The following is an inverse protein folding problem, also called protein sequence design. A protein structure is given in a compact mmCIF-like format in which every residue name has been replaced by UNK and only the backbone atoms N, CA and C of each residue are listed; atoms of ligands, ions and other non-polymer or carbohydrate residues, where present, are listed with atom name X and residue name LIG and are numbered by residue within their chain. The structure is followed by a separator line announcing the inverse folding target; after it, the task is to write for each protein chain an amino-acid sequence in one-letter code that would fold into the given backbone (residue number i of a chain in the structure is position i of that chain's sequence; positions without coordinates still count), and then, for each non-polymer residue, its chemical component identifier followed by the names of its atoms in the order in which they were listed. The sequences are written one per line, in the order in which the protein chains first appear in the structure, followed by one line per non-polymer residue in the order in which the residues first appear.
data_IF_983764791433
#
_entry.id   IF_983764791433
#
_cell.length_a   1.000
_cell.length_b   1.000
_cell.length_c   1.000
_cell.angle_alpha   90.00
_cell.angle_beta   90.00
_cell.angle_gamma   90.00
#
_symmetry.space_group_name_H-M   'P 1'
#
loop_
_entity.id
_entity.type
_entity.pdbx_description
1 polymer ?
#
# COMPACT_ATOMS: atom_id res chain seq x y z
N UNK A 1 -1.87 20.04 -14.78
CA UNK A 1 -0.27 20.44 -14.98
C UNK A 1 0.02 20.60 -16.13
N UNK A 2 0.31 21.70 -16.40
CA UNK A 2 1.21 22.31 -17.83
C UNK A 2 2.76 22.14 -17.57
N UNK A 3 2.87 22.06 -16.67
CA UNK A 3 4.61 22.36 -16.35
C UNK A 3 5.35 22.30 -14.67
N UNK A 4 5.95 21.67 -15.00
CA UNK A 4 6.83 21.31 -13.69
C UNK A 4 8.06 21.58 -13.70
N UNK A 5 8.64 21.82 -12.51
CA UNK A 5 10.44 22.19 -12.16
C UNK A 5 10.47 20.91 -11.11
N UNK A 6 11.42 20.37 -11.57
CA UNK A 6 11.40 19.24 -10.78
C UNK A 6 13.43 19.26 -10.13
N UNK A 7 13.71 18.80 -8.32
CA UNK A 7 14.50 18.90 -8.10
C UNK A 7 15.41 17.56 -8.57
N UNK A 8 16.73 17.81 -9.08
CA UNK A 8 16.84 16.07 -9.14
C UNK A 8 18.25 15.80 -8.33
N UNK A 9 18.98 14.53 -7.94
CA UNK A 9 19.80 13.90 -6.99
C UNK A 9 20.07 13.44 -7.50
N UNK A 10 21.41 12.99 -6.99
CA UNK A 10 22.86 12.00 -7.87
C UNK A 10 22.25 10.79 -7.36
N UNK A 11 22.04 10.15 -8.29
CA UNK A 11 21.41 8.48 -8.22
C UNK A 11 22.58 7.79 -7.20
N UNK A 12 21.80 7.15 -6.54
CA UNK A 12 22.84 5.82 -5.11
C UNK A 12 23.84 5.07 -6.21
N UNK A 13 24.33 4.77 -5.50
CA UNK A 13 25.90 3.92 -6.02
C UNK A 13 25.39 2.49 -5.14
N UNK A 14 24.99 2.40 -4.54
CA UNK A 14 24.39 1.60 -3.88
C UNK A 14 23.25 0.97 -3.35
N UNK A 15 22.51 -0.19 -3.52
CA UNK A 15 21.90 -0.94 -3.32
C UNK A 15 21.99 -2.03 -2.38
N UNK A 16 21.26 -1.99 -0.80
CA UNK A 16 20.84 -2.90 -0.21
C UNK A 16 19.63 -3.58 -0.09
N UNK A 17 19.33 -4.55 -0.61
CA UNK A 17 17.63 -4.91 -0.81
C UNK A 17 17.74 -6.50 0.51
N UNK A 18 16.69 -6.39 1.33
CA UNK A 18 16.14 -7.69 1.59
C UNK A 18 14.74 -8.44 1.81
N UNK A 19 14.30 -9.66 1.63
CA UNK A 19 12.87 -9.85 1.93
C UNK A 19 12.72 -10.78 3.23
N UNK A 20 12.12 -10.50 4.43
CA UNK A 20 11.57 -10.83 5.80
C UNK A 20 10.55 -11.79 5.58
N UNK A 21 10.02 -12.25 6.10
CA UNK A 21 8.93 -13.09 6.41
C UNK A 21 9.02 -13.46 8.14
N UNK A 22 7.56 -13.13 8.50
CA UNK A 22 7.27 -13.38 10.03
C UNK A 22 5.86 -13.53 10.20
N UNK A 23 5.15 -13.84 10.98
CA UNK A 23 4.22 -14.39 11.52
C UNK A 23 2.82 -13.58 12.25
N UNK A 24 3.62 -12.46 12.62
CA UNK A 24 2.17 -11.52 13.18
C UNK A 24 3.15 -10.46 13.04
N UNK A 25 2.07 -9.66 12.43
CA UNK A 25 1.67 -7.40 12.33
C UNK A 25 2.72 -7.10 12.80
N UNK A 26 2.69 -7.49 14.18
CA UNK A 26 3.27 -6.57 15.48
C UNK A 26 4.80 -6.53 15.46
N UNK A 27 5.25 -7.42 14.76
CA UNK A 27 6.59 -7.84 13.75
C UNK A 27 7.12 -6.90 12.84
N UNK A 28 5.98 -7.03 12.26
CA UNK A 28 6.46 -5.51 10.87
C UNK A 28 6.04 -4.22 11.69
N UNK A 29 4.89 -3.72 11.97
CA UNK A 29 4.98 -2.80 12.94
C UNK A 29 5.88 -2.12 13.48
N UNK A 30 6.89 -2.90 14.46
CA UNK A 30 8.09 -2.95 15.25
C UNK A 30 9.49 -2.79 14.65
N UNK A 31 9.30 -3.43 13.48
CA UNK A 31 10.70 -3.70 12.43
C UNK A 31 10.38 -2.09 11.94
N UNK A 32 9.63 -1.04 11.13
CA UNK A 32 9.73 0.00 11.05
C UNK A 32 10.83 0.87 11.39
N UNK A 33 10.08 1.15 12.41
CA UNK A 33 10.83 2.45 13.00
C UNK A 33 12.30 1.90 14.10
N UNK A 34 12.71 0.36 14.21
CA UNK A 34 13.83 -0.07 14.44
C UNK A 34 15.17 0.44 13.08
N UNK A 35 14.70 0.40 11.56
CA UNK A 35 15.06 0.03 10.21
C UNK A 35 14.92 1.63 10.57
N UNK A 36 14.34 2.30 10.70
CA UNK A 36 14.37 3.92 10.25
C UNK A 36 15.24 4.58 11.29
N UNK A 37 15.51 4.00 12.76
CA UNK A 37 16.54 4.38 13.35
C UNK A 37 18.03 4.18 12.64
N UNK A 38 18.19 2.48 12.41
CA UNK A 38 19.54 2.68 12.27
C UNK A 38 20.37 2.53 11.01
N UNK A 39 19.19 2.58 9.76
CA UNK A 39 19.44 3.06 8.56
C UNK A 39 19.01 4.48 8.42
N UNK A 40 18.15 5.09 9.05
CA UNK A 40 18.15 6.99 8.40
C UNK A 40 17.61 7.14 7.38
N UNK A 41 18.27 7.79 7.25
CA UNK A 41 17.92 8.76 5.34
C UNK A 41 18.45 7.81 4.34
N UNK A 42 18.87 6.34 4.72
CA UNK A 42 18.82 5.19 3.47
C UNK A 42 18.06 4.48 3.44
N UNK A 43 17.46 4.64 4.43
CA UNK A 43 16.24 3.63 4.09
C UNK A 43 14.99 3.74 3.07
N UNK A 44 15.03 3.61 1.67
CA UNK A 44 14.10 4.20 0.58
C UNK A 44 13.30 3.33 0.76
N UNK A 45 13.05 1.72 0.79
CA UNK A 45 11.65 1.43 0.98
C UNK A 45 11.09 0.24 1.55
N UNK A 46 10.36 0.15 2.35
CA UNK A 46 9.40 -0.33 3.17
C UNK A 46 8.35 -1.11 3.13
N UNK A 47 8.50 -2.41 1.84
CA UNK A 47 6.96 -2.68 1.60
C UNK A 47 6.72 -3.83 2.11
N UNK A 48 5.37 -3.99 2.29
CA UNK A 48 4.52 -4.86 3.33
C UNK A 48 3.94 -5.79 2.15
N UNK A 49 3.52 -7.01 2.35
CA UNK A 49 3.10 -8.38 1.36
C UNK A 49 1.96 -9.23 2.63
N UNK A 50 1.09 -9.15 2.55
CA UNK A 50 0.33 -10.21 3.25
C UNK A 50 0.34 -11.87 2.50
N UNK A 51 0.13 -12.52 3.34
CA UNK A 51 0.48 -14.15 2.95
C UNK A 51 0.02 -14.42 1.50
N UNK A 52 -0.99 -13.63 1.53
CA UNK A 52 -2.14 -14.42 0.39
C UNK A 52 -1.41 -13.98 -0.83
N UNK A 53 -1.08 -12.49 -0.83
CA UNK A 53 -0.17 -11.64 -2.28
C UNK A 53 0.81 -11.93 -2.42
N UNK A 54 1.84 -12.48 -1.52
CA UNK A 54 3.32 -13.64 -1.51
C UNK A 54 3.08 -14.37 -2.17
N UNK A 55 1.75 -15.50 -1.72
CA UNK A 55 1.37 -16.82 -2.35
C UNK A 55 0.81 -16.87 -3.99
N UNK A 56 0.08 -15.18 -4.13
CA UNK A 56 0.07 -14.92 -5.27
C UNK A 56 1.23 -14.90 -6.40
N UNK A 57 2.17 -14.04 -6.43
CA UNK A 57 3.02 -13.73 -7.19
C UNK A 57 4.27 -14.85 -7.20
N UNK A 58 4.18 -15.97 -6.31
CA UNK A 58 5.24 -16.33 -6.35
C UNK A 58 4.65 -17.78 -5.99
N UNK A 59 3.91 -18.10 -6.65
CA UNK A 59 3.08 -19.74 -6.94
C UNK A 59 2.69 -19.58 -8.23
N UNK A 60 2.58 -20.48 -9.47
CA UNK A 60 2.06 -20.85 -10.49
C UNK A 60 0.66 -20.66 -11.12
N UNK A 61 0.69 -20.06 -11.96
CA UNK A 61 1.26 -19.52 -13.31
C UNK A 61 2.58 -18.15 -13.26
N UNK A 62 2.67 -17.64 -12.03
CA UNK A 62 3.09 -16.65 -11.66
C UNK A 62 4.82 -16.86 -11.94
N UNK A 63 5.46 -15.77 -12.67
CA UNK A 63 6.59 -16.10 -13.04
C UNK A 63 8.00 -16.52 -11.57
N UNK A 64 7.85 -15.71 -11.12
CA UNK A 64 8.72 -15.67 -9.59
C UNK A 64 8.74 -17.11 -8.85
N UNK A 65 9.69 -17.40 -8.28
CA UNK A 65 9.86 -18.70 -7.54
C UNK A 65 9.48 -17.87 -5.78
N UNK A 66 9.32 -18.28 -4.82
CA UNK A 66 9.48 -17.98 -3.54
C UNK A 66 10.34 -18.08 -3.12
N UNK A 67 11.45 -17.36 -2.36
CA UNK A 67 12.26 -17.40 -2.17
C UNK A 67 12.60 -17.77 -0.90
N UNK A 68 11.13 -17.42 0.10
CA UNK A 68 10.98 -17.98 1.72
C UNK A 68 9.69 -19.14 1.39
N UNK A 69 9.40 -19.34 2.47
CA UNK A 69 8.18 -20.13 2.52
C UNK A 69 6.96 -19.77 2.78
N UNK A 70 5.96 -20.09 2.20
CA UNK A 70 5.13 -19.36 2.15
C UNK A 70 4.03 -20.09 3.10
N UNK A 71 4.72 -20.10 4.25
CA UNK A 71 3.79 -20.20 5.61
C UNK A 71 3.56 -19.31 6.74
N UNK A 72 4.17 -17.91 6.34
CA UNK A 72 4.55 -16.81 7.33
C UNK A 72 2.85 -16.58 6.72
N UNK A 73 2.93 -15.30 8.28
CA UNK A 73 1.63 -14.37 7.74
C UNK A 73 1.98 -13.27 6.86
N UNK A 74 3.21 -12.27 7.02
CA UNK A 74 3.63 -11.46 6.37
C UNK A 74 5.04 -11.26 5.75
N UNK A 75 5.43 -10.82 4.77
CA UNK A 75 6.43 -10.65 4.00
C UNK A 75 6.77 -9.13 3.94
N UNK A 76 8.27 -8.90 4.09
CA UNK A 76 8.42 -6.96 3.94
C UNK A 76 9.42 -7.26 3.34
N UNK A 77 9.61 -6.17 2.03
CA UNK A 77 10.94 -6.19 1.44
C UNK A 77 11.15 -4.68 1.77
N UNK A 78 12.67 -4.50 2.39
CA UNK A 78 12.96 -3.33 2.69
C UNK A 78 14.13 -2.98 1.33
N UNK A 79 14.74 -1.64 1.37
CA UNK A 79 15.85 -1.51 -0.07
C UNK A 79 16.15 -0.26 1.27
N UNK A 80 17.66 -0.31 1.58
CA UNK A 80 18.63 0.67 1.61
C UNK A 80 19.56 1.10 0.50
N UNK A 81 19.67 2.68 0.35
CA UNK A 81 20.52 3.53 -0.44
C UNK A 81 21.49 3.99 -0.21
N UNK A 82 22.57 4.33 -1.23
CA UNK A 82 23.88 4.99 -0.48
C UNK A 82 24.45 5.05 -1.38
N UNK A 83 25.87 5.42 -0.79
CA UNK A 83 27.05 5.61 -1.83
C UNK A 83 28.63 4.64 -1.52
N UNK A 84 28.47 4.39 -0.52
CA UNK A 84 29.72 3.40 -0.27
C UNK A 84 29.54 2.32 -0.58
N UNK A 85 29.74 1.28 -0.83
CA UNK A 85 29.45 -0.10 -1.16
C UNK A 85 29.47 -1.02 0.16
N UNK A 86 31.09 -0.24 0.66
CA UNK A 86 31.22 -1.63 1.73
C UNK A 86 30.48 -0.98 3.16
N UNK A 87 30.39 0.20 3.13
CA UNK A 87 29.93 0.86 4.55
C UNK A 87 27.84 0.38 4.70
N UNK A 88 27.73 0.60 3.60
CA UNK A 88 26.60 0.64 2.82
C UNK A 88 25.86 -0.86 3.52
N UNK A 89 26.59 -1.75 3.10
CA UNK A 89 26.02 -3.07 2.68
C UNK A 89 26.56 -3.56 4.53
N UNK A 90 27.66 -3.36 5.32
CA UNK A 90 27.80 -3.56 6.60
C UNK A 90 26.68 -3.05 7.66
N UNK A 91 26.42 -1.74 7.16
CA UNK A 91 25.41 -0.88 8.03
C UNK A 91 24.23 -1.72 7.53
N UNK A 92 23.43 -2.26 6.47
CA UNK A 92 22.49 -2.76 6.44
C UNK A 92 22.29 -3.73 6.96
N UNK A 93 23.03 -5.02 7.21
CA UNK A 93 23.49 -6.17 7.46
C UNK A 93 23.47 -6.22 9.42
N UNK A 94 24.13 -4.98 10.12
CA UNK A 94 23.91 -4.49 11.07
C UNK A 94 22.71 -4.52 11.72
N UNK A 95 21.89 -3.98 10.95
CA UNK A 95 20.85 -3.23 11.36
C UNK A 95 19.41 -4.82 11.18
N UNK A 96 19.84 -5.02 10.09
CA UNK A 96 18.85 -6.70 10.47
C UNK A 96 19.53 -7.65 11.31
N UNK A 97 20.70 -7.50 11.60
CA UNK A 97 21.26 -8.60 12.64
C UNK A 97 20.24 -8.02 13.86
N UNK A 98 20.16 -7.03 14.37
CA UNK A 98 19.81 -6.37 15.17
C UNK A 98 18.28 -6.45 15.51
N UNK A 99 17.46 -6.29 14.03
CA UNK A 99 15.88 -7.26 14.23
C UNK A 99 15.54 -8.09 14.50
N UNK A 100 16.79 -9.09 13.52
CA UNK A 100 16.58 -10.73 13.77
C UNK A 100 16.73 -10.74 15.89
N UNK A 101 18.09 -10.03 16.37
CA UNK A 101 17.89 -10.06 17.75
C UNK A 101 16.86 -9.85 18.56
N UNK A 102 16.26 -8.95 18.38
CA UNK A 102 14.84 -8.48 19.09
C UNK A 102 13.76 -9.82 18.23
N UNK A 103 13.58 -10.74 17.92
CA UNK A 103 12.61 -11.34 17.46
C UNK A 103 11.92 -10.57 16.25
N UNK A 104 12.32 -9.81 15.14
CA UNK A 104 11.44 -8.88 14.18
C UNK A 104 10.86 -9.61 13.09
N UNK A 105 11.97 -10.42 13.07
CA UNK A 105 11.49 -11.17 11.52
C UNK A 105 11.95 -12.74 12.00
N UNK A 106 11.33 -14.14 11.07
CA UNK A 106 11.88 -15.33 11.29
C UNK A 106 12.36 -16.00 10.29
N UNK A 107 12.21 -15.11 9.69
CA UNK A 107 13.64 -16.02 8.02
C UNK A 107 14.01 -14.56 7.31
N UNK A 108 14.44 -14.92 6.50
CA UNK A 108 15.35 -14.00 5.84
C UNK A 108 16.03 -14.15 4.21
N UNK A 109 15.92 -13.64 3.58
CA UNK A 109 17.10 -13.54 2.13
C UNK A 109 17.38 -12.09 1.77
N UNK A 110 18.72 -12.25 1.80
CA UNK A 110 19.36 -10.63 1.40
C UNK A 110 20.11 -10.79 0.13
N UNK A 111 19.58 -9.73 -0.78
CA UNK A 111 19.78 -10.28 -2.31
C UNK A 111 21.67 -9.61 -2.30
N UNK A 112 22.19 -10.34 -2.91
CA UNK A 112 23.76 -10.37 -3.21
C UNK A 112 24.03 -9.41 -4.67
N UNK A 113 23.10 -9.89 -5.59
CA UNK A 113 23.60 -9.27 -6.55
C UNK A 113 22.24 -8.34 -7.15
N UNK A 114 22.26 -7.82 -8.36
CA UNK A 114 21.72 -6.89 -9.28
C UNK A 114 20.43 -7.67 -9.39
N UNK A 115 20.58 -8.91 -9.84
CA UNK A 115 19.81 -10.03 -10.36
C UNK A 115 18.89 -10.62 -9.07
N UNK A 116 19.13 -10.73 -8.39
CA UNK A 116 18.60 -11.09 -7.53
C UNK A 116 17.56 -10.09 -6.46
N UNK A 117 18.35 -8.92 -6.43
CA UNK A 117 17.56 -7.89 -6.12
C UNK A 117 16.17 -7.81 -7.26
N UNK A 118 16.05 -7.72 -8.26
CA UNK A 118 15.16 -7.16 -9.43
C UNK A 118 14.39 -8.56 -9.45
N UNK A 119 15.03 -9.89 -8.79
CA UNK A 119 13.57 -10.85 -8.95
C UNK A 119 12.81 -10.65 -7.36
N UNK A 120 13.44 -9.92 -5.83
CA UNK A 120 12.78 -9.97 -5.08
C UNK A 120 11.73 -8.72 -5.67
N UNK A 121 12.14 -7.54 -6.07
CA UNK A 121 11.27 -6.36 -6.48
C UNK A 121 9.68 -6.67 -7.56
N UNK A 122 10.25 -7.66 -8.40
CA UNK A 122 9.67 -8.21 -9.00
C UNK A 122 8.14 -9.22 -8.19
N UNK A 123 8.30 -10.18 -6.92
CA UNK A 123 7.45 -10.49 -6.26
C UNK A 123 6.63 -9.55 -5.57
N UNK A 124 7.26 -8.29 -5.37
CA UNK A 124 6.34 -7.10 -4.80
C UNK A 124 5.37 -6.61 -5.88
N UNK A 125 6.21 -6.13 -7.07
CA UNK A 125 5.66 -5.42 -8.11
C UNK A 125 4.44 -6.05 -9.26
N UNK A 126 4.33 -7.39 -8.86
CA UNK A 126 3.71 -8.17 -9.69
C UNK A 126 2.15 -8.25 -9.51
N UNK A 127 1.69 -7.27 -9.05
CA UNK A 127 0.41 -6.90 -8.73
C UNK A 127 -0.64 -7.29 -9.82
N UNK A 128 -0.18 -7.35 -11.33
CA UNK A 128 -1.01 -7.68 -12.60
C UNK A 128 -1.22 -9.11 -12.62
N UNK A 129 -0.57 -9.83 -11.63
CA UNK A 129 -1.11 -11.35 -11.53
C UNK A 129 -2.53 -11.60 -10.56
N UNK A 130 -2.81 -10.26 -10.38
CA UNK A 130 -4.62 -10.40 -9.88
C UNK A 130 -5.39 -10.23 -10.87
N UNK A 131 -5.14 -9.20 -11.88
CA UNK A 131 -5.75 -9.57 -13.19
C UNK A 131 -5.67 -10.64 -13.93
N UNK A 132 -4.44 -11.17 -14.54
CA UNK A 132 -4.20 -12.17 -14.99
C UNK A 132 -5.24 -13.36 -14.89
N UNK A 133 -5.08 -13.69 -13.37
CA UNK A 133 -5.91 -15.05 -12.81
C UNK A 133 -7.04 -14.37 -12.52
N UNK A 134 -7.35 -13.60 -12.62
CA UNK A 134 -9.07 -12.93 -12.26
C UNK A 134 -9.66 -12.01 -13.54
N UNK A 135 -10.68 -12.11 -13.79
CA UNK A 135 -11.39 -11.52 -14.91
C UNK A 135 -11.39 -10.12 -14.00
N UNK A 136 -11.93 -10.09 -13.28
CA UNK A 136 -13.06 -9.16 -12.37
C UNK A 136 -12.49 -8.90 -11.08
N UNK A 137 -11.72 -7.45 -10.39
CA UNK A 137 -11.76 -7.62 -9.23
C UNK A 137 -11.72 -5.82 -9.28
N UNK A 138 -11.89 -5.88 -7.75
CA UNK A 138 -12.26 -4.24 -7.57
C UNK A 138 -10.56 -3.92 -6.46
N UNK A 139 -10.26 -2.86 -7.11
CA UNK A 139 -8.91 -2.50 -6.22
C UNK A 139 -8.95 -1.06 -5.63
N UNK A 140 -8.24 -1.17 -4.28
CA UNK A 140 -8.22 0.02 -3.89
C UNK A 140 -7.22 0.21 -3.64
N UNK A 141 -6.79 1.51 -2.97
CA UNK A 141 -5.61 2.60 -2.41
C UNK A 141 -6.18 3.07 -1.50
N UNK A 142 -5.95 2.99 -0.23
CA UNK A 142 -6.27 3.24 1.01
C UNK A 142 -4.99 4.19 2.18
N UNK A 143 -5.14 4.39 3.24
CA UNK A 143 -3.81 4.87 3.90
C UNK A 143 -4.58 5.10 5.54
N UNK A 144 -3.97 4.60 6.60
CA UNK A 144 -3.74 4.53 7.61
C UNK A 144 -2.77 4.25 8.73
N UNK A 145 -3.02 4.79 9.96
CA UNK A 145 -2.20 4.59 11.13
C UNK A 145 -1.83 2.64 10.93
N UNK A 146 -0.53 2.73 11.06
CA UNK A 146 0.16 1.39 11.07
C UNK A 146 -0.25 0.92 12.09
N UNK A 147 -0.78 0.74 12.91
CA UNK A 147 -1.04 0.44 14.34
C UNK A 147 -2.29 -0.31 14.04
N UNK A 148 -3.64 0.61 13.09
CA UNK A 148 -4.65 -0.04 12.51
C UNK A 148 -4.90 -1.14 11.86
N UNK A 149 -3.70 -1.27 11.24
CA UNK A 149 -4.04 -1.86 9.58
C UNK A 149 -4.03 -3.16 9.75
N UNK A 150 -3.80 -4.10 10.59
CA UNK A 150 -3.93 -5.58 11.42
C UNK A 150 -5.57 -5.88 11.21
N UNK A 151 -5.96 -5.07 12.43
CA UNK A 151 -7.71 -5.25 12.77
C UNK A 151 -8.07 -4.56 11.25
N UNK A 152 -8.37 -3.36 10.63
CA UNK A 152 -8.48 -3.03 9.53
C UNK A 152 -8.66 -3.92 8.65
N UNK A 153 -7.54 -4.83 7.91
CA UNK A 153 -7.33 -5.78 7.14
C UNK A 153 -8.09 -7.21 7.18
N UNK A 154 -8.74 -7.53 8.96
CA UNK A 154 -9.20 -8.45 9.46
C UNK A 154 -11.03 -7.92 9.14
N UNK A 155 -11.06 -6.97 9.22
CA UNK A 155 -12.28 -6.39 8.98
C UNK A 155 -12.83 -6.34 7.38
N UNK A 156 -11.93 -5.92 7.06
CA UNK A 156 -12.11 -5.75 5.37
C UNK A 156 -12.88 -7.22 5.01
N UNK A 157 -11.49 -8.36 5.16
CA UNK A 157 -11.83 -9.67 4.59
C UNK A 157 -13.04 -10.30 5.42
N UNK A 158 -13.38 -9.97 6.78
CA UNK A 158 -14.58 -10.45 7.52
C UNK A 158 -15.93 -10.24 6.28
N UNK A 159 -15.34 -8.67 6.08
CA UNK A 159 -16.93 -8.12 5.71
C UNK A 159 -16.90 -8.89 4.17
N UNK A 160 -16.12 -8.82 3.20
CA UNK A 160 -15.65 -9.38 2.20
C UNK A 160 -16.47 -10.82 2.45
N UNK A 161 -16.30 -11.75 3.04
CA UNK A 161 -16.28 -13.32 3.35
C UNK A 161 -17.53 -13.27 3.43
N UNK A 162 -18.65 -12.43 4.46
CA UNK A 162 -19.58 -12.44 4.69
C UNK A 162 -20.79 -12.81 3.90
N UNK A 163 -20.04 -11.24 2.45
CA UNK A 163 -21.22 -10.62 1.12
C UNK A 163 -21.22 -11.96 0.31
N UNK A 164 -19.64 -12.14 0.18
CA UNK A 164 -19.47 -13.05 -1.18
C UNK A 164 -18.96 -14.58 -0.61
N UNK A 165 -19.25 -14.83 0.09
CA UNK A 165 -18.57 -16.43 0.52
C UNK A 165 -17.13 -16.58 0.87
N UNK A 166 -16.98 -17.85 1.37
CA UNK A 166 -16.00 -18.35 1.85
C UNK A 166 -14.43 -18.43 0.60
N UNK A 167 -14.73 -18.89 -0.87
CA UNK A 167 -14.04 -18.39 -1.91
C UNK A 167 -13.87 -17.51 -2.02
N UNK A 168 -14.68 -16.16 -1.93
CA UNK A 168 -13.87 -14.73 -2.19
C UNK A 168 -12.15 -14.34 -1.33
N UNK A 169 -11.98 -13.43 -2.04
CA UNK A 169 -9.99 -13.20 -1.92
C UNK A 169 -10.22 -11.65 -2.20
N UNK A 170 -9.12 -11.25 -0.57
CA UNK A 170 -8.68 -10.51 -0.39
C UNK A 170 -7.01 -9.81 0.01
N UNK A 171 -6.59 -9.84 -1.18
CA UNK A 171 -5.01 -9.48 -1.26
C UNK A 171 -4.82 -8.00 -1.10
N UNK A 172 -3.52 -8.16 -0.65
CA UNK A 172 -3.42 -6.73 0.65
C UNK A 172 -1.79 -6.78 0.46
N UNK A 173 -1.67 -5.73 -0.27
CA UNK A 173 0.65 -5.15 0.05
C UNK A 173 0.57 -3.66 -0.19
N UNK A 174 1.44 -3.04 0.17
CA UNK A 174 1.63 -1.79 0.04
C UNK A 174 3.02 -1.15 0.63
N UNK A 175 2.81 -0.05 0.97
CA UNK A 175 3.98 0.90 1.04
C UNK A 175 3.78 1.59 2.63
N UNK A 176 4.65 0.21 3.54
CA UNK A 176 4.26 1.13 5.06
C UNK A 176 4.47 1.88 5.62
N UNK A 177 6.15 2.49 5.04
CA UNK A 177 6.23 3.70 5.70
C UNK A 177 5.70 4.95 5.08
N UNK A 178 4.45 5.07 4.20
CA UNK A 178 3.96 5.90 4.20
C UNK A 178 2.22 5.70 4.49
N UNK A 179 1.81 4.54 5.12
CA UNK A 179 0.70 4.12 6.01
C UNK A 179 -0.09 3.56 4.89
N UNK A 180 0.05 3.17 3.61
CA UNK A 180 -0.41 3.03 2.26
C UNK A 180 -0.57 1.16 2.10
N UNK A 181 -2.02 1.17 1.67
CA UNK A 181 -2.10 -0.06 1.68
C UNK A 181 -3.02 -0.37 -0.04
N UNK A 182 -2.60 -1.14 -0.41
CA UNK A 182 -3.66 -1.94 -1.72
C UNK A 182 -4.32 -3.08 -1.37
N UNK A 183 -5.69 -2.77 -1.25
CA UNK A 183 -6.69 -3.69 -1.60
C UNK A 183 -7.38 -4.57 -2.88
N UNK A 184 -7.10 -5.34 -3.37
CA UNK A 184 -7.98 -6.00 -4.00
C UNK A 184 -8.75 -6.83 -3.77
N UNK A 185 -10.11 -6.85 -3.98
CA UNK A 185 -11.19 -8.01 -3.82
C UNK A 185 -11.39 -8.50 -4.93
N UNK A 186 -11.65 -9.81 -5.02
CA UNK A 186 -12.30 -10.83 -5.94
C UNK A 186 -13.23 -11.79 -5.53
N UNK A 187 -14.18 -12.53 -6.05
CA UNK A 187 -14.94 -13.61 -5.80
C UNK A 187 -15.61 -14.15 -7.18
N UNK A 188 -15.66 -15.65 -7.19
CA UNK A 188 -16.36 -16.12 -8.01
C UNK A 188 -17.41 -15.75 -8.98
N UNK A 189 -18.40 -15.18 -8.19
CA UNK A 189 -20.07 -13.97 -8.45
C UNK A 189 -20.07 -12.69 -8.79
N UNK A 190 -18.43 -12.14 -8.44
CA UNK A 190 -18.21 -11.00 -8.72
C UNK A 190 -18.96 -9.89 -9.86
N UNK A 191 -19.81 -9.26 -9.80
CA UNK A 191 -20.08 -8.51 -10.89
C UNK A 191 -19.54 -7.19 -11.16
N UNK A 192 -19.80 -6.03 -12.11
CA UNK A 192 -20.13 -4.99 -11.85
C UNK A 192 -20.64 -4.23 -11.01
N UNK A 193 -21.69 -4.52 -10.72
CA UNK A 193 -22.53 -3.59 -10.08
C UNK A 193 -22.46 -3.90 -8.64
N UNK A 194 -21.31 -4.42 -8.08
CA UNK A 194 -21.23 -4.95 -6.61
C UNK A 194 -20.32 -4.00 -6.39
N UNK A 195 -19.52 -3.23 -7.04
CA UNK A 195 -18.98 -2.33 -6.99
C UNK A 195 -18.72 -1.25 -5.43
N UNK A 196 -20.18 -0.33 -5.87
CA UNK A 196 -20.29 -0.06 -4.34
C UNK A 196 -20.25 -0.61 -2.99
N UNK A 197 -20.67 -1.89 -3.11
CA UNK A 197 -20.72 -2.59 -2.43
C UNK A 197 -19.48 -3.15 -1.18
N UNK A 198 -18.58 -3.57 -2.37
CA UNK A 198 -17.59 -4.33 -2.28
C UNK A 198 -17.07 -2.39 -1.63
N UNK A 199 -16.59 -1.30 -2.22
CA UNK A 199 -16.62 -0.03 -1.84
C UNK A 199 -17.05 -0.03 -0.50
N UNK A 200 -17.66 0.37 0.03
CA UNK A 200 -18.56 -0.10 1.40
C UNK A 200 -17.79 -0.80 2.52
N UNK A 201 -17.51 -1.59 2.09
CA UNK A 201 -17.07 -2.74 2.59
C UNK A 201 -15.42 -2.16 3.35
N UNK A 202 -14.50 -1.89 2.18
CA UNK A 202 -13.68 -1.60 2.41
C UNK A 202 -13.50 -0.03 2.97
N UNK A 203 -14.56 0.83 2.55
CA UNK A 203 -14.17 2.06 3.27
C UNK A 203 -14.68 2.35 4.34
N UNK A 204 -15.78 1.89 4.84
CA UNK A 204 -16.36 1.96 6.55
C UNK A 204 -15.53 1.56 7.43
N UNK A 205 -14.88 0.88 7.25
CA UNK A 205 -13.90 1.05 8.84
C UNK A 205 -12.64 1.50 8.76
N UNK A 206 -12.89 2.39 7.59
CA UNK A 206 -11.63 3.90 7.96
C UNK A 206 -11.91 4.58 8.55
N UNK A 207 -13.32 5.11 8.89
CA UNK A 207 -14.21 6.12 9.45
C UNK A 207 -13.43 5.68 11.08
N UNK A 208 -12.89 4.78 11.39
CA UNK A 208 -12.85 4.22 13.32
C UNK A 208 -11.51 4.37 13.10
N UNK A 209 -10.81 4.21 12.20
CA UNK A 209 -9.22 4.26 12.32
C UNK A 209 -8.56 5.42 11.77
N UNK A 210 -8.85 6.19 11.52
CA UNK A 210 -8.80 7.76 10.70
C UNK A 210 -8.21 7.83 10.08
N UNK A 211 -8.51 6.89 8.88
CA UNK A 211 -7.76 6.12 7.27
C UNK A 211 -8.63 7.73 6.41
N UNK A 212 -7.75 7.49 5.13
CA UNK A 212 -8.10 8.22 3.88
C UNK A 212 -8.78 7.14 3.09
N UNK A 213 -9.91 7.44 2.35
CA UNK A 213 -10.27 6.39 1.00
C UNK A 213 -8.99 6.62 -0.16
N UNK A 214 -8.03 7.25 0.05
CA UNK A 214 -6.97 7.49 -1.08
C UNK A 214 -6.15 7.94 -0.57
N UNK A 215 -5.05 7.08 -0.64
CA UNK A 215 -2.89 7.32 -0.49
C UNK A 215 -2.26 7.86 -1.24
N UNK A 216 -2.44 7.72 -2.58
CA UNK A 216 -1.75 8.27 -3.27
C UNK A 216 -2.70 8.50 -4.98
N UNK A 217 -3.39 7.43 -5.45
CA UNK A 217 -4.33 7.44 -6.39
C UNK A 217 -5.14 9.21 -6.42
N UNK A 218 -5.33 9.50 -5.54
CA UNK A 218 -6.40 10.94 -5.43
C UNK A 218 -8.12 10.04 -5.26
N UNK A 219 -8.99 11.13 -5.40
CA UNK A 219 -10.29 11.00 -5.20
C UNK A 219 -10.76 10.96 -6.62
N UNK A 220 -10.72 11.91 -7.54
CA UNK A 220 -11.06 11.51 -9.14
C UNK A 220 -12.72 11.53 -8.89
N UNK A 221 -13.07 11.21 -9.94
CA UNK A 221 -14.39 10.28 -9.75
C UNK A 221 -15.21 9.12 -9.21
N UNK A 222 -14.03 8.56 -8.80
CA UNK A 222 -14.60 7.00 -8.31
C UNK A 222 -14.74 6.88 -6.84
N UNK A 223 -13.61 7.91 -6.14
CA UNK A 223 -14.22 8.14 -5.23
C UNK A 223 -14.37 8.76 -4.36
N UNK A 224 -15.41 9.86 -5.26
CA UNK A 224 -15.98 11.17 -4.49
C UNK A 224 -17.30 10.84 -4.20
N UNK A 225 -18.04 9.79 -4.39
CA UNK A 225 -19.28 9.48 -3.34
C UNK A 225 -18.92 8.74 -1.96
N UNK A 226 -17.84 8.41 -1.55
CA UNK A 226 -17.43 8.36 -0.44
C UNK A 226 -16.57 9.15 0.29
N UNK A 227 -16.50 10.50 -0.26
CA UNK A 227 -15.22 11.39 0.64
C UNK A 227 -16.03 11.48 1.89
N UNK A 228 -16.94 11.87 1.82
CA UNK A 228 -17.68 11.98 3.39
C UNK A 228 -17.19 10.81 4.39
N UNK A 229 -16.63 9.99 3.96
CA UNK A 229 -16.33 8.94 4.82
C UNK A 229 -14.49 9.28 5.66
N UNK A 230 -14.25 9.72 4.69
CA UNK A 230 -13.08 10.40 5.42
C UNK A 230 -12.77 11.68 5.39
N UNK A 231 -13.90 12.50 5.57
CA UNK A 231 -13.70 14.28 5.48
C UNK A 231 -14.41 14.52 6.34
N UNK A 232 -14.36 15.69 7.10
CA UNK A 232 -15.73 15.98 8.33
C UNK A 232 -16.28 17.26 6.95
N UNK A 233 -17.52 17.74 7.46
CA UNK A 233 -18.41 18.92 6.66
C UNK A 233 -17.26 20.12 6.55
N UNK A 234 -16.35 20.26 7.70
CA UNK A 234 -16.00 21.44 7.76
C UNK A 234 -14.76 21.27 6.63
N UNK A 235 -14.45 20.00 6.17
CA UNK A 235 -13.21 20.18 5.96
C UNK A 235 -13.86 20.13 4.51
N UNK A 236 -14.95 19.54 3.87
CA UNK A 236 -15.12 19.61 3.13
C UNK A 236 -15.89 21.10 2.47
N UNK A 237 -16.51 21.96 3.24
CA UNK A 237 -16.55 23.39 3.29
C UNK A 237 -15.31 24.14 2.76
N UNK A 238 -14.01 24.17 3.44
CA UNK A 238 -12.97 24.92 2.92
C UNK A 238 -12.43 23.81 1.83
N UNK A 239 -12.29 23.04 1.30
CA UNK A 239 -12.03 22.44 0.32
C UNK A 239 -12.68 23.43 -1.06
N UNK A 240 -14.29 22.99 -0.62
CA UNK A 240 -14.84 23.86 -2.00
C UNK A 240 -14.44 25.42 -2.07
N UNK A 241 -14.26 25.92 -0.63
CA UNK A 241 -13.97 27.90 -0.93
C UNK A 241 -12.49 27.93 -1.88
N UNK A 242 -11.65 26.99 -1.31
CA UNK A 242 -10.34 27.19 -1.81
C UNK A 242 -10.58 26.58 -3.16
N UNK A 243 -11.47 25.82 -3.49
CA UNK A 243 -12.18 25.69 -5.29
C UNK A 243 -12.59 26.44 -5.92
N UNK A 244 -13.41 27.56 -4.87
CA UNK A 244 -14.00 28.32 -5.71
C UNK A 244 -13.38 30.03 -5.94
N UNK A 245 -12.46 30.07 -5.17
CA UNK A 245 -11.50 31.00 -4.79
C UNK A 245 -10.20 30.87 -5.91
N UNK A 246 -9.81 29.72 -6.28
CA UNK A 246 -8.43 29.59 -7.18
C UNK A 246 -9.51 29.21 -8.93
N UNK A 247 -10.40 28.98 -8.92
CA UNK A 247 -11.48 28.75 -9.85
C UNK A 247 -12.37 28.80 -10.25
N UNK A 248 -13.32 30.34 -10.16
CA UNK A 248 -14.70 30.78 -9.77
C UNK A 248 -15.49 30.31 -11.13
N UNK A 249 -14.94 30.13 -12.00
CA UNK A 249 -15.93 29.47 -13.45
C UNK A 249 -15.75 27.76 -13.34
N UNK A 250 -15.44 27.27 -12.29
CA UNK A 250 -15.13 25.71 -12.42
C UNK A 250 -14.93 25.14 -13.34
N UNK A 251 -13.75 25.87 -14.28
CA UNK A 251 -13.19 24.99 -15.30
C UNK A 251 -12.24 24.07 -15.38
N UNK A 252 -11.76 24.30 -14.66
CA UNK A 252 -10.37 23.26 -13.77
C UNK A 252 -10.92 21.75 -13.52
N UNK A 253 -11.16 20.66 -14.20
CA UNK A 253 -11.76 19.69 -13.61
C UNK A 253 -12.87 19.53 -13.01
N UNK A 254 -14.12 20.18 -13.69
CA UNK A 254 -15.43 20.38 -13.23
C UNK A 254 -15.36 19.07 -12.50
N UNK A 255 -16.81 18.97 -11.54
CA UNK A 255 -17.37 17.31 -10.94
C UNK A 255 -16.13 16.31 -10.39
N UNK A 256 -15.32 16.74 -10.45
CA UNK A 256 -13.51 15.86 -9.85
C UNK A 256 -13.51 16.58 -8.23
N UNK A 257 -13.54 15.30 -7.66
CA UNK A 257 -13.25 15.20 -5.77
C UNK A 257 -14.48 15.54 -5.12
N UNK A 258 -15.51 16.67 -5.49
CA UNK A 258 -16.64 17.23 -4.87
C UNK A 258 -17.18 17.93 -6.10
N UNK A 259 -18.68 18.10 -5.78
CA UNK A 259 -19.40 19.32 -6.51
C UNK A 259 -19.28 20.29 -5.76
N UNK A 260 -19.35 21.54 -6.26
CA UNK A 260 -19.71 22.92 -6.01
C UNK A 260 -21.15 22.82 -5.97
N UNK A 261 -21.35 23.20 -4.41
CA UNK A 261 -22.66 23.81 -4.26
C UNK A 261 -23.53 24.90 -5.70
N UNK A 262 -24.50 24.57 -5.98
CA UNK A 262 -25.09 25.28 -7.10
C UNK A 262 -25.18 26.24 -6.67
N UNK A 263 -24.57 28.16 -6.85
CA UNK A 263 -24.50 29.29 -6.08
C UNK A 263 -26.21 29.52 -6.49
N UNK A 264 -26.61 29.29 -5.32
CA UNK A 264 -28.41 30.48 -5.44
C UNK A 264 -28.26 31.72 -5.87
N UNK A 265 -28.16 31.80 -7.44
CA UNK A 265 -28.25 32.98 -8.10
C UNK A 265 -29.56 33.42 -7.40
N UNK A 266 -29.69 35.02 -6.78
CA UNK A 266 -30.73 35.64 -6.27
C UNK A 266 -31.72 35.69 -7.03
#
# INVERSE_FOLDING_TARGET
VTQAVLRLFPAPRTHATALLAMHEFAQVAALLPLLQRDLGGALASFEVMWHDYYRLTTTSPAPSKPPLAQDYGFYVLVEALGGSERHDAQRFEAALDHAASDGLFDDAVIARTGQQRAELWRIREDSEQIERQHHLTFGYDVSLPIGAMADYVADVRAGVELHFGAAARCWVYGHLGDGNLHINVWAPQLQPQDADRVAQIVYAPLQYSHGSISAEHGIGLEKKAYLTLSRTPAELATMRRLKAAFDPHNILNPGKVFDLEEANHP
#
